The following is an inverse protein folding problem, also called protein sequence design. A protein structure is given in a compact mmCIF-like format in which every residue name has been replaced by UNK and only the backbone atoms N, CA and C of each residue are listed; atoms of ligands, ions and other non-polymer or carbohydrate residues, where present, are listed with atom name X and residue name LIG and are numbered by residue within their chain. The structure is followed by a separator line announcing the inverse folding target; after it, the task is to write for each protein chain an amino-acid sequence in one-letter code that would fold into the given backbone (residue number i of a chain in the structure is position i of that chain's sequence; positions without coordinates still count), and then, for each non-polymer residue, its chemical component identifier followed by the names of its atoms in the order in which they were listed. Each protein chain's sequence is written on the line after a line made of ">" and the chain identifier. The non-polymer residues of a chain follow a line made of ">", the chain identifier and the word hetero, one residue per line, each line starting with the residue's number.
data_IF_738521902292
#
_entry.id   IF_738521902292
#
_cell.length_a   1.000
_cell.length_b   1.000
_cell.length_c   1.000
_cell.angle_alpha   90.00
_cell.angle_beta   90.00
_cell.angle_gamma   90.00
#
_symmetry.space_group_name_H-M   'P 1'
#
loop_
_entity.id
_entity.type
_entity.pdbx_description
1 polymer ?
#
# COMPACT_ATOMS: atom_id res chain seq x y z
N UNK A 1 5.66 -3.46 -0.10
CA UNK A 1 4.38 -3.30 0.18
C UNK A 1 3.74 -3.67 1.19
N UNK A 2 2.84 -3.35 1.93
CA UNK A 2 2.44 -3.29 2.82
C UNK A 2 1.91 -4.29 3.94
N UNK A 3 1.62 -5.77 3.23
CA UNK A 3 1.82 -6.61 3.45
C UNK A 3 1.62 -7.38 5.31
N UNK A 4 0.59 -7.43 5.75
CA UNK A 4 1.14 -8.58 7.17
C UNK A 4 1.34 -9.83 6.77
N UNK A 5 1.56 -10.47 8.04
CA UNK A 5 2.10 -11.72 7.96
C UNK A 5 0.29 -13.20 7.42
N UNK A 6 -0.33 -12.60 7.29
CA UNK A 6 -2.10 -12.96 6.79
C UNK A 6 -2.17 -12.32 5.51
N UNK A 7 -2.29 -13.42 4.49
CA UNK A 7 -2.53 -13.43 3.21
C UNK A 7 -3.98 -12.19 3.12
N UNK A 8 -3.86 -11.31 2.20
CA UNK A 8 -5.04 -10.47 1.97
C UNK A 8 -4.92 -9.40 2.93
N UNK A 9 -3.88 -9.28 4.08
CA UNK A 9 -4.06 -8.46 4.72
C UNK A 9 -3.15 -7.29 4.88
N UNK A 10 -3.58 -5.86 4.85
CA UNK A 10 -2.29 -4.44 4.82
C UNK A 10 -2.87 -3.62 6.01
N UNK A 11 -1.44 -3.42 6.78
CA UNK A 11 -1.12 -2.21 7.54
C UNK A 11 -0.66 -1.02 7.15
N UNK A 12 -0.96 -0.39 7.31
CA UNK A 12 -0.88 1.22 7.12
C UNK A 12 -0.95 2.12 8.06
N UNK A 13 -0.21 3.64 7.96
CA UNK A 13 0.01 4.33 8.80
C UNK A 13 0.42 3.66 10.24
N UNK A 14 -0.32 4.56 11.51
CA UNK A 14 0.18 5.26 13.04
C UNK A 14 0.05 3.37 13.36
N UNK A 15 -0.64 2.90 12.79
CA UNK A 15 -0.81 0.99 13.24
C UNK A 15 0.45 0.33 13.21
N UNK A 16 1.45 0.36 12.15
CA UNK A 16 2.36 0.12 12.27
C UNK A 16 3.01 0.47 13.60
N UNK A 17 3.18 1.23 14.03
CA UNK A 17 4.19 2.20 15.21
C UNK A 17 5.32 2.21 14.95
N UNK A 18 5.71 2.96 13.45
CA UNK A 18 6.98 3.29 13.07
C UNK A 18 7.34 4.62 14.29
N UNK A 19 8.38 4.76 14.18
CA UNK A 19 8.33 6.42 14.78
C UNK A 19 8.57 7.50 14.06
N UNK A 20 8.20 7.36 12.35
CA UNK A 20 7.75 8.63 11.41
C UNK A 20 6.12 8.38 11.36
N UNK A 21 5.76 9.38 12.57
CA UNK A 21 3.93 9.65 13.08
C UNK A 21 3.56 10.99 12.01
N UNK A 22 3.70 10.99 11.20
CA UNK A 22 3.37 11.78 9.63
C UNK A 22 2.08 11.67 8.74
N UNK A 23 1.81 12.55 8.72
CA UNK A 23 0.43 12.51 7.91
C UNK A 23 0.39 12.02 6.20
N UNK A 24 1.73 12.79 5.73
CA UNK A 24 2.32 12.66 4.57
C UNK A 24 2.77 11.01 4.22
N UNK A 25 3.65 10.43 5.58
CA UNK A 25 3.72 9.35 5.79
C UNK A 25 2.89 8.02 5.78
N UNK A 26 1.56 8.41 6.74
CA UNK A 26 0.66 7.75 6.49
C UNK A 26 0.01 7.43 5.59
N UNK A 27 -0.01 8.44 4.71
CA UNK A 27 -0.98 8.57 3.04
C UNK A 27 0.29 7.99 2.04
N UNK A 28 1.09 7.89 2.47
CA UNK A 28 2.55 7.32 1.61
C UNK A 28 2.34 5.70 1.34
N UNK A 29 2.44 5.02 2.99
CA UNK A 29 1.59 3.57 3.30
C UNK A 29 0.99 3.09 2.34
N UNK A 30 -0.64 4.11 3.07
CA UNK A 30 -1.56 4.03 2.04
C UNK A 30 -1.50 3.86 0.34
N UNK A 31 -1.01 4.64 -0.27
CA UNK A 31 -0.74 4.18 -1.68
C UNK A 31 -0.29 3.12 -2.21
N UNK A 32 1.17 3.01 -1.37
CA UNK A 32 1.72 1.71 -1.38
C UNK A 32 0.80 0.34 -1.35
N UNK A 33 -0.11 0.22 -0.43
CA UNK A 33 -1.36 -0.50 -0.04
C UNK A 33 -1.45 -0.98 -0.96
N UNK A 34 -2.82 -0.06 -1.82
CA UNK A 34 -2.99 0.42 -2.53
C UNK A 34 -3.24 -0.26 -3.69
N UNK A 35 -2.01 0.19 -4.36
CA UNK A 35 -1.07 -0.56 -5.42
C UNK A 35 -1.04 -2.17 -5.27
N UNK A 36 -0.42 -2.52 -4.41
CA UNK A 36 -0.31 -3.55 -3.66
C UNK A 36 -1.56 -4.57 -3.75
N UNK A 37 -2.75 -4.37 -3.04
CA UNK A 37 -3.67 -4.42 -3.66
C UNK A 37 -4.56 -4.78 -4.60
N UNK A 38 -4.56 -3.73 -5.72
CA UNK A 38 -4.84 -4.13 -6.87
C UNK A 38 -3.82 -5.50 -8.06
N UNK A 39 -2.73 -5.19 -7.66
CA UNK A 39 -1.99 -6.24 -7.72
C UNK A 39 -2.37 -7.91 -7.21
N UNK A 40 -2.71 -7.68 -6.03
CA UNK A 40 -3.41 -8.98 -5.78
C UNK A 40 -4.51 -9.41 -5.81
N UNK A 41 -5.66 -9.12 -5.85
CA UNK A 41 -6.88 -9.15 -6.27
C UNK A 41 -6.87 -9.11 -8.00
N UNK A 42 -6.46 -8.42 -8.50
CA UNK A 42 -6.41 -8.66 -9.63
C UNK A 42 -5.20 -9.77 -10.69
N UNK A 43 -4.94 -10.33 -9.75
CA UNK A 43 -3.30 -11.53 -10.03
C UNK A 43 -2.62 -10.82 -11.13
N UNK A 44 -2.30 -9.53 -11.06
CA UNK A 44 -0.94 -9.07 -11.65
C UNK A 44 -0.06 -9.76 -11.48
N UNK A 45 0.59 -9.86 -12.81
CA UNK A 45 2.54 -10.03 -12.10
C UNK A 45 3.70 -8.84 -12.04
N UNK A 46 2.86 -7.44 -11.86
CA UNK A 46 3.66 -6.25 -11.66
C UNK A 46 2.56 -5.19 -10.95
N UNK A 47 2.94 -4.32 -10.54
CA UNK A 47 2.17 -3.48 -9.36
C UNK A 47 1.85 -2.48 -11.06
N UNK A 48 0.36 -2.12 -11.27
CA UNK A 48 -0.04 -1.05 -12.04
C UNK A 48 -0.06 0.05 -11.54
N UNK A 49 1.32 1.05 -12.20
CA UNK A 49 1.08 2.68 -11.65
C UNK A 49 -0.20 3.46 -12.30
N UNK A 50 -0.47 4.32 -11.44
CA UNK A 50 -1.64 5.29 -11.67
C UNK A 50 -1.26 6.31 -12.16
N UNK A 51 -0.84 6.53 -13.21
CA UNK A 51 -0.50 7.81 -13.85
C UNK A 51 -1.93 8.16 -15.41
N UNK A 52 -1.54 9.70 -15.22
CA UNK A 52 -2.67 10.28 -15.90
C UNK A 52 -1.77 10.29 -17.06
N UNK A 53 -2.42 10.60 -18.36
CA UNK A 53 -1.88 10.34 -19.86
C UNK A 53 -2.53 11.71 -20.33
N UNK A 54 -3.25 12.41 -19.77
CA UNK A 54 -3.67 13.56 -20.22
C UNK A 54 -3.41 14.68 -21.18
#
# INVERSE_FOLDING_TARGET
>A
MMATNVDGVWAIGDIRNTPFKQAVVAAGDGCIAAMSIDRFLNKREGIKRDWDHS
#
